data_IF_474581178720
#
_entry.id   IF_474581178720
#
_cell.length_a   1.000
_cell.length_b   1.000
_cell.length_c   1.000
_cell.angle_alpha   90.00
_cell.angle_beta   90.00
_cell.angle_gamma   90.00
#
_symmetry.space_group_name_H-M   'P 1'
#
loop_
_entity.id
_entity.type
_entity.pdbx_description
1 polymer ?
#
# COMPACT_ATOMS: atom_id res chain seq x y z
N UNK A 1 8.49 4.23 -16.27
CA UNK A 1 8.60 3.42 -14.74
C UNK A 1 9.52 2.77 -15.24
N UNK A 2 10.54 2.97 -13.75
CA UNK A 2 11.53 2.27 -13.40
C UNK A 2 11.07 0.57 -13.14
N UNK A 3 11.54 -0.17 -13.87
CA UNK A 3 11.04 -1.51 -13.63
C UNK A 3 12.08 -2.01 -12.87
N UNK A 4 13.52 -1.60 -12.42
CA UNK A 4 14.26 -2.34 -11.63
C UNK A 4 13.33 -1.69 -10.30
N UNK A 5 13.12 -0.42 -9.83
CA UNK A 5 12.90 0.31 -9.13
C UNK A 5 11.45 -0.65 -8.27
N UNK A 6 10.32 -1.20 -9.00
CA UNK A 6 9.41 -2.05 -8.88
C UNK A 6 9.88 -3.50 -8.33
N UNK A 7 10.85 -4.04 -8.85
CA UNK A 7 11.25 -5.47 -8.94
C UNK A 7 12.10 -5.14 -7.26
N UNK A 8 12.69 -4.37 -6.82
CA UNK A 8 13.43 -4.15 -5.77
C UNK A 8 12.26 -3.64 -4.27
N UNK A 9 11.26 -3.47 -4.69
CA UNK A 9 10.06 -3.19 -3.72
C UNK A 9 9.34 -4.77 -3.55
N UNK A 10 9.16 -5.48 -4.05
CA UNK A 10 8.52 -6.76 -4.77
C UNK A 10 9.30 -7.39 -4.16
N UNK A 11 10.70 -7.64 -3.85
CA UNK A 11 11.65 -8.65 -3.40
C UNK A 11 12.19 -8.20 -2.37
N UNK A 12 11.61 -6.79 -1.75
CA UNK A 12 12.42 -6.39 -0.35
C UNK A 12 12.64 -7.20 0.48
N UNK A 13 13.56 -7.31 1.65
CA UNK A 13 13.44 -8.06 2.76
C UNK A 13 14.52 -6.88 3.53
N UNK A 14 13.95 -6.80 5.44
CA UNK A 14 14.84 -5.84 6.12
C UNK A 14 15.71 -6.46 6.10
N UNK A 15 17.12 -5.67 6.03
CA UNK A 15 18.14 -5.79 6.83
C UNK A 15 18.99 -6.15 8.47
N UNK A 16 19.47 -6.95 9.02
CA UNK A 16 19.37 -6.74 10.44
C UNK A 16 18.10 -5.95 11.04
N UNK A 17 16.62 -6.14 10.68
CA UNK A 17 15.74 -5.69 11.03
C UNK A 17 15.16 -4.02 10.52
N UNK A 18 16.61 -3.79 9.69
CA UNK A 18 16.14 -2.29 9.02
C UNK A 18 15.36 -2.00 7.84
N UNK A 19 14.28 -1.12 7.60
CA UNK A 19 13.00 -0.50 6.92
C UNK A 19 13.76 0.46 6.22
N UNK A 20 14.86 1.36 6.15
CA UNK A 20 15.27 2.40 6.47
C UNK A 20 15.55 2.62 4.25
N UNK A 21 15.94 1.35 3.87
CA UNK A 21 16.23 1.43 2.42
C UNK A 21 14.89 1.43 1.80
N UNK A 22 13.71 0.46 1.98
CA UNK A 22 12.10 0.87 1.32
C UNK A 22 11.84 2.20 1.67
N UNK A 23 12.29 2.73 3.03
CA UNK A 23 11.52 4.33 2.80
C UNK A 23 11.98 5.35 1.91
N UNK A 24 13.64 4.72 1.88
CA UNK A 24 14.00 5.99 0.72
C UNK A 24 13.42 5.36 -1.00
N UNK A 25 12.81 4.20 -1.10
CA UNK A 25 12.81 3.61 -2.46
C UNK A 25 11.03 4.06 -2.41
N UNK A 26 10.15 4.76 -1.16
CA UNK A 26 9.02 5.29 -1.30
C UNK A 26 8.96 6.57 -1.79
N UNK A 27 10.71 7.69 -0.89
CA UNK A 27 10.61 8.19 -1.47
C UNK A 27 10.74 9.16 -2.78
N UNK A 28 11.54 7.81 -3.28
CA UNK A 28 11.48 7.85 -5.29
C UNK A 28 10.24 7.54 -6.20
N UNK A 29 9.49 6.61 -5.33
CA UNK A 29 8.32 6.19 -5.75
C UNK A 29 7.30 7.42 -5.86
N UNK A 30 6.93 7.98 -4.83
CA UNK A 30 5.80 8.94 -4.46
C UNK A 30 6.92 10.61 -5.28
N UNK A 31 7.83 10.47 -5.52
CA UNK A 31 8.35 12.03 -5.99
C UNK A 31 8.05 12.14 -7.37
N UNK A 32 7.71 10.75 -8.14
CA UNK A 32 7.28 10.38 -9.69
C UNK A 32 6.32 11.11 -9.85
N UNK A 33 5.70 11.48 -11.29
CA UNK A 33 4.02 11.21 -11.77
C UNK A 33 3.58 10.20 -11.82
N UNK A 34 4.48 8.99 -12.23
CA UNK A 34 4.27 7.63 -12.77
C UNK A 34 4.08 6.59 -11.27
N UNK A 35 3.39 7.16 -10.16
CA UNK A 35 3.77 6.34 -8.87
C UNK A 35 2.85 5.10 -9.04
N UNK A 36 1.70 5.38 -9.57
CA UNK A 36 0.86 4.28 -9.57
C UNK A 36 1.29 3.24 -9.74
N UNK A 37 2.23 3.10 -10.90
CA UNK A 37 2.65 1.97 -11.61
C UNK A 37 3.78 1.09 -10.80
N UNK A 38 3.99 1.52 -9.36
CA UNK A 38 4.15 0.75 -8.36
C UNK A 38 3.15 -0.03 -7.10
N UNK A 39 2.14 0.46 -6.93
CA UNK A 39 1.24 0.36 -6.54
C UNK A 39 1.03 -1.34 -6.11
N UNK A 40 0.95 -2.33 -7.13
CA UNK A 40 0.99 -3.36 -7.64
C UNK A 40 2.20 -3.97 -6.68
N UNK A 41 3.32 -3.29 -6.87
CA UNK A 41 4.38 -4.10 -5.85
C UNK A 41 4.55 -3.77 -4.87
N UNK A 42 4.08 -2.66 -4.22
CA UNK A 42 3.81 -2.11 -3.19
C UNK A 42 2.74 -2.99 -1.75
N UNK A 43 1.89 -3.55 -2.89
CA UNK A 43 0.79 -4.03 -2.45
C UNK A 43 0.82 -5.84 -1.91
N UNK A 44 2.41 -5.85 -2.85
CA UNK A 44 2.64 -7.62 -2.75
C UNK A 44 3.29 -7.67 -1.66
N UNK A 45 4.02 -6.59 -1.45
CA UNK A 45 5.13 -6.05 -0.39
C UNK A 45 4.15 -6.77 1.42
N UNK A 46 3.06 -5.27 1.18
CA UNK A 46 1.99 -6.02 2.48
C UNK A 46 1.48 -7.15 2.27
N UNK A 47 1.34 -8.16 1.76
CA UNK A 47 0.76 -9.47 1.44
C UNK A 47 2.10 -10.11 2.07
N UNK A 48 3.50 -9.94 1.31
CA UNK A 48 4.11 -11.43 2.16
C UNK A 48 4.75 -10.37 3.98
N UNK A 49 4.28 -9.32 3.69
CA UNK A 49 4.69 -8.99 5.66
C UNK A 49 3.12 -8.76 5.97
N UNK A 50 1.87 -9.48 5.90
CA UNK A 50 0.59 -9.55 6.26
C UNK A 50 0.33 -8.62 7.28
N UNK A 51 0.74 -9.10 8.83
CA UNK A 51 0.96 -8.41 9.80
C UNK A 51 1.79 -7.64 10.38
N UNK A 52 2.87 -7.14 9.88
CA UNK A 52 3.74 -6.03 9.68
C UNK A 52 3.30 -4.78 9.14
N UNK A 53 4.03 -3.57 10.00
CA UNK A 53 3.84 -2.27 9.58
C UNK A 53 5.49 -1.52 8.95
N UNK A 54 5.98 -2.61 9.03
CA UNK A 54 7.28 -2.52 8.45
C UNK A 54 8.53 -1.37 9.45
N UNK A 55 7.88 -1.60 10.56
CA UNK A 55 8.36 -0.53 11.86
C UNK A 55 8.07 1.27 11.56
N UNK A 56 7.32 1.28 11.20
CA UNK A 56 6.12 2.15 10.25
C UNK A 56 6.59 2.78 9.21
N UNK A 57 7.70 2.41 8.64
CA UNK A 57 8.01 2.72 7.09
C UNK A 57 6.23 2.45 6.03
N UNK A 58 5.90 1.34 6.36
CA UNK A 58 4.78 0.82 5.31
C UNK A 58 3.45 2.35 5.25
N UNK A 59 3.58 3.16 6.55
CA UNK A 59 2.97 4.60 6.38
C UNK A 59 3.35 5.33 5.37
N UNK A 60 4.69 5.66 5.35
CA UNK A 60 5.07 6.06 4.18
C UNK A 60 4.64 5.80 2.46
N UNK A 61 4.02 4.63 2.38
CA UNK A 61 3.25 4.66 1.08
C UNK A 61 2.28 4.58 1.55
N UNK A 62 1.41 4.31 2.23
CA UNK A 62 -0.15 4.52 2.56
C UNK A 62 0.08 6.22 2.59
N UNK A 63 0.81 7.00 2.76
CA UNK A 63 0.29 8.65 2.89
C UNK A 63 0.74 9.08 1.60
N UNK A 64 1.28 8.33 1.31
CA UNK A 64 1.83 8.77 -0.37
C UNK A 64 1.10 8.25 -1.93
N UNK A 65 -0.12 7.11 -1.10
CA UNK A 65 -0.89 7.41 -2.16
C UNK A 65 -1.84 7.91 -1.85
N UNK A 66 -2.68 8.40 -0.41
CA UNK A 66 -3.61 8.70 -0.05
C UNK A 66 -3.66 10.17 -0.58
N UNK A 67 -2.14 10.93 -0.34
CA UNK A 67 -2.26 12.57 -1.05
C UNK A 67 -2.25 12.23 -2.72
N UNK A 68 -2.65 11.03 -3.43
CA UNK A 68 -3.06 11.42 -5.20
C UNK A 68 -3.73 10.45 -5.14
N UNK A 69 -4.55 9.84 -4.52
CA UNK A 69 -6.08 9.32 -4.63
C UNK A 69 -6.66 8.43 -6.17
N UNK A 70 -5.40 7.80 -6.27
CA UNK A 70 -5.52 6.85 -7.05
C UNK A 70 -5.27 5.62 -7.16
N UNK A 71 -5.59 4.96 -5.63
CA UNK A 71 -5.30 3.41 -5.33
C UNK A 71 -6.17 2.85 -5.02
N UNK A 72 -7.30 3.33 -4.29
CA UNK A 72 -9.01 2.34 -4.47
C UNK A 72 -8.88 1.52 -5.27
N UNK A 73 -9.22 1.59 -5.90
CA UNK A 73 -9.09 0.28 -7.33
C UNK A 73 -8.40 -0.96 -6.61
N UNK A 74 -6.64 -0.81 -6.43
CA UNK A 74 -5.43 -1.84 -6.14
C UNK A 74 -6.19 -2.03 -4.48
N UNK A 75 -6.54 -1.27 -4.21
CA UNK A 75 -6.42 -1.73 -2.40
C UNK A 75 -8.29 -2.56 -2.49
N UNK A 76 -8.55 -2.22 -3.01
CA UNK A 76 -9.92 -3.53 -3.15
C UNK A 76 -9.45 -4.56 -3.55
N UNK A 77 -8.81 -4.52 -4.54
CA UNK A 77 -8.34 -6.08 -5.43
C UNK A 77 -7.52 -6.27 -4.53
N UNK A 78 -6.48 -5.85 -4.11
CA UNK A 78 -5.41 -6.60 -3.01
C UNK A 78 -6.36 -7.44 -1.87
N UNK A 79 -6.94 -6.60 -1.21
CA UNK A 79 -7.79 -6.70 0.18
C UNK A 79 -8.38 -8.20 -0.01
N UNK A 80 -9.22 -8.06 -1.70
CA UNK A 80 -10.23 -9.23 -1.80
C UNK A 80 -9.25 -10.19 -1.53
N UNK A 81 -7.99 -10.18 -2.71
CA UNK A 81 -7.06 -11.30 -2.84
C UNK A 81 -6.41 -11.73 -1.15
N UNK A 82 -5.71 -10.79 -0.75
CA UNK A 82 -5.20 -11.38 0.50
C UNK A 82 -5.37 -10.26 1.84
N UNK A 83 -6.29 -9.99 2.67
CA UNK A 83 -6.58 -8.92 3.43
C UNK A 83 -5.11 -8.94 4.60
N UNK A 84 -4.54 -7.54 4.28
CA UNK A 84 -3.69 -7.48 4.98
C UNK A 84 -3.86 -6.13 6.93
N UNK A 85 -3.00 -6.40 7.58
CA UNK A 85 -3.30 -5.62 8.56
C UNK A 85 -3.50 -4.43 7.49
N UNK A 86 -2.35 -3.68 7.08
CA UNK A 86 -2.49 -1.81 6.36
C UNK A 86 -3.38 -1.94 5.33
N UNK A 87 -3.97 -2.54 4.63
CA UNK A 87 -5.06 -2.64 3.79
C UNK A 87 -6.48 -2.61 4.59
N UNK A 88 -6.69 -3.71 5.49
CA UNK A 88 -7.60 -3.60 6.73
C UNK A 88 -7.86 -1.94 7.47
N UNK A 89 -6.06 -1.39 7.72
CA UNK A 89 -6.17 -0.42 8.17
C UNK A 89 -6.88 0.76 7.34
N UNK A 90 -6.73 0.56 6.21
CA UNK A 90 -6.97 1.87 4.65
C UNK A 90 -8.26 1.86 4.56
N UNK A 91 -8.78 0.82 4.47
CA UNK A 91 -10.07 0.65 4.55
C UNK A 91 -11.61 1.11 5.55
N UNK A 92 -10.84 0.52 6.44
CA UNK A 92 -11.30 1.46 8.09
C UNK A 92 -11.16 2.75 8.18
N UNK A 93 -9.66 3.29 7.86
CA UNK A 93 -9.32 5.11 7.71
C UNK A 93 -10.64 5.23 6.57
N UNK A 94 -11.08 5.08 5.46
CA UNK A 94 -11.81 5.20 4.33
C UNK A 94 -13.28 5.58 4.77
N UNK A 95 -13.53 4.48 5.67
CA UNK A 95 -15.02 4.06 6.45
C UNK A 95 -14.86 5.34 7.57
N UNK A 96 -14.25 5.42 8.36
CA UNK A 96 -13.81 6.94 9.27
C UNK A 96 -14.25 8.06 8.57
N UNK A 97 -13.68 8.49 7.73
CA UNK A 97 -13.72 9.55 6.81
C UNK A 97 -15.25 9.78 6.38
N UNK A 98 -16.14 9.48 6.46
CA UNK A 98 -17.69 9.32 6.55
C UNK A 98 -17.94 8.55 4.75
N UNK A 99 -16.91 8.20 4.40
CA UNK A 99 -17.30 7.25 2.67
C UNK A 99 -18.27 6.21 3.29
N UNK A 100 -19.01 5.36 2.43
CA UNK A 100 -19.55 4.51 2.16
C UNK A 100 -19.31 3.80 0.78
N UNK A 101 -18.26 3.87 0.20
CA UNK A 101 -17.92 3.08 -1.04
C UNK A 101 -16.33 3.51 -1.13
N UNK A 102 -15.59 2.51 -1.57
CA UNK A 102 -14.16 2.56 -2.13
C UNK A 102 -14.32 1.77 -3.54
N UNK A 103 -13.72 2.38 -4.27
CA UNK A 103 -13.58 1.88 -6.04
C UNK A 103 -15.13 1.04 -6.33
N UNK A 104 -16.30 2.14 -6.06
CA UNK A 104 -17.74 1.78 -6.26
C UNK A 104 -18.08 0.61 -5.41
N UNK A 105 -17.42 0.11 -4.28
CA UNK A 105 -18.01 -1.49 -3.58
C UNK A 105 -18.42 -0.59 -2.44
N UNK A 106 -19.65 -1.29 -1.77
CA UNK A 106 -19.49 -1.07 -0.25
C UNK A 106 -18.35 -1.16 0.90
N UNK A 107 -18.03 -0.19 1.34
CA UNK A 107 -17.08 -0.54 2.58
C UNK A 107 -17.45 -1.73 3.60
N UNK A 108 -18.44 -1.58 3.92
CA UNK A 108 -19.19 -2.18 4.90
C UNK A 108 -19.30 -3.97 4.67
N UNK A 109 -19.52 -4.22 3.12
CA UNK A 109 -19.35 -5.53 2.61
C UNK A 109 -18.16 -6.32 2.39
N UNK A 110 -16.80 -5.24 2.58
CA UNK A 110 -15.47 -5.49 2.69
C UNK A 110 -15.09 -6.00 3.81
N UNK A 111 -15.14 -5.38 5.19
CA UNK A 111 -14.82 -5.05 6.06
C UNK A 111 -15.96 -6.02 7.15
N UNK A 112 -17.18 -6.51 6.83
CA UNK A 112 -17.99 -7.19 7.37
C UNK A 112 -17.40 -8.76 8.25
#
# INVERSE_FOLDING_TARGET
MNITLAKKIAEFEPTDGSWLELESMFEDVFSSTEAKFYYVAIFNLFERFAEDDGAGVFWSAVHGMEARDDYEEELVRFFRRHPTEMTRIMLKRIRNSGAKSVAGISIDTLIS
#
